data_IF_851242942115
#
_entry.id   IF_851242942115
#
_cell.length_a   1.000
_cell.length_b   1.000
_cell.length_c   1.000
_cell.angle_alpha   90.00
_cell.angle_beta   90.00
_cell.angle_gamma   90.00
#
_symmetry.space_group_name_H-M   'P 1'
#
loop_
_entity.id
_entity.type
_entity.pdbx_description
1 polymer ?
#
# COMPACT_ATOMS: atom_id res chain seq x y z
N UNK A 1 -35.57 37.60 33.06
CA UNK A 1 -35.20 37.73 31.70
C UNK A 1 -33.89 39.03 31.58
N UNK A 2 -32.91 38.44 31.14
CA UNK A 2 -31.75 38.82 30.15
C UNK A 2 -30.70 37.92 29.93
N UNK A 3 -30.62 36.89 29.75
CA UNK A 3 -29.79 36.77 28.33
C UNK A 3 -28.50 36.73 28.33
N UNK A 4 -28.26 35.61 29.01
CA UNK A 4 -26.67 35.05 28.61
C UNK A 4 -26.83 34.90 26.96
N UNK A 5 -25.95 36.01 26.44
CA UNK A 5 -25.68 36.07 25.32
C UNK A 5 -24.23 34.73 24.62
N UNK A 6 -24.77 33.81 24.50
CA UNK A 6 -23.32 33.05 23.83
C UNK A 6 -23.55 33.54 22.26
N UNK A 7 -22.61 34.53 22.33
CA UNK A 7 -21.77 35.53 21.07
C UNK A 7 -21.25 33.95 20.63
N UNK A 8 -21.99 33.69 19.68
CA UNK A 8 -21.06 32.64 18.36
C UNK A 8 -20.03 33.62 17.88
N UNK A 9 -18.74 33.57 18.79
CA UNK A 9 -17.41 34.60 18.23
C UNK A 9 -16.82 33.96 16.59
N UNK A 10 -17.33 34.63 16.02
CA UNK A 10 -17.19 34.15 14.14
C UNK A 10 -15.54 34.03 14.17
N UNK A 11 -15.14 33.50 13.19
CA UNK A 11 -13.85 33.04 12.63
C UNK A 11 -13.06 34.07 12.81
N UNK A 12 -11.99 33.84 12.91
CA UNK A 12 -11.17 35.46 12.28
C UNK A 12 -10.65 35.56 10.97
N UNK A 13 -11.05 34.52 9.95
CA UNK A 13 -10.85 33.99 8.59
C UNK A 13 -12.20 33.63 8.15
N UNK A 14 -12.94 33.64 7.19
CA UNK A 14 -13.69 32.95 6.70
C UNK A 14 -13.41 31.73 5.95
N UNK A 15 -13.98 30.82 5.31
CA UNK A 15 -13.50 30.19 4.74
C UNK A 15 -13.03 30.81 3.19
N UNK A 16 -14.25 31.33 3.01
CA UNK A 16 -14.38 32.18 1.19
C UNK A 16 -13.14 33.00 1.18
N UNK A 17 -12.61 33.32 2.30
CA UNK A 17 -11.31 34.36 1.88
C UNK A 17 -10.01 33.26 2.30
N UNK A 18 -9.89 32.58 3.46
CA UNK A 18 -8.99 31.71 3.41
C UNK A 18 -8.45 30.62 2.82
N UNK A 19 -9.55 30.17 2.23
CA UNK A 19 -9.27 28.94 1.34
C UNK A 19 -8.58 28.80 0.12
N UNK A 20 -9.05 30.15 -0.88
CA UNK A 20 -7.93 30.61 -2.23
C UNK A 20 -6.82 30.47 -1.94
N UNK A 21 -6.27 31.35 -0.87
CA UNK A 21 -5.03 31.03 0.12
C UNK A 21 -4.31 29.91 -0.13
N UNK A 22 -5.03 28.67 0.45
CA UNK A 22 -4.68 27.61 0.73
C UNK A 22 -4.56 26.92 -0.92
N UNK A 23 -5.56 26.92 -1.73
CA UNK A 23 -5.38 26.57 -3.02
C UNK A 23 -4.45 26.69 -3.86
N UNK A 24 -3.74 28.15 -3.59
CA UNK A 24 -2.37 28.40 -4.63
C UNK A 24 -1.61 28.22 -3.87
N UNK A 25 -1.78 28.87 -2.62
CA UNK A 25 0.02 28.79 -1.71
C UNK A 25 0.10 27.20 -1.09
N UNK A 26 -0.66 26.61 -1.23
CA UNK A 26 -0.74 25.45 -0.76
C UNK A 26 -0.79 24.38 -2.18
N UNK A 27 -1.82 23.73 -2.30
CA UNK A 27 -2.71 22.43 -2.82
C UNK A 27 -2.26 22.59 -4.48
N UNK A 28 -2.28 23.73 -4.87
CA UNK A 28 -1.71 24.02 -6.41
C UNK A 28 0.09 23.79 -6.46
N UNK A 29 0.26 24.37 -5.83
CA UNK A 29 2.52 24.29 -5.69
C UNK A 29 2.51 22.94 -4.93
N UNK A 30 1.99 22.37 -3.88
CA UNK A 30 2.01 20.84 -4.28
C UNK A 30 2.11 19.85 -5.28
N UNK A 31 0.68 19.99 -5.91
CA UNK A 31 0.47 19.06 -6.96
C UNK A 31 2.05 19.47 -8.14
N UNK A 32 2.33 20.62 -8.44
CA UNK A 32 3.23 21.14 -9.24
C UNK A 32 4.56 20.39 -8.78
N UNK A 33 4.68 20.17 -7.38
CA UNK A 33 6.13 19.83 -6.60
C UNK A 33 6.21 17.93 -6.99
N UNK A 34 4.94 17.51 -6.52
CA UNK A 34 4.28 16.12 -7.03
C UNK A 34 4.98 15.43 -8.22
N UNK A 35 4.43 16.65 -8.78
CA UNK A 35 4.47 16.03 -10.66
C UNK A 35 5.65 16.56 -11.10
N UNK A 36 6.65 16.98 -10.07
CA UNK A 36 7.97 17.01 -10.95
C UNK A 36 9.14 18.62 -10.81
N UNK A 37 8.07 19.59 -10.61
CA UNK A 37 8.59 21.36 -10.53
C UNK A 37 9.27 21.27 -9.17
N UNK A 38 10.22 20.58 -9.09
CA UNK A 38 11.17 21.16 -7.40
C UNK A 38 11.02 22.79 -7.50
N UNK A 39 10.71 23.76 -8.38
CA UNK A 39 10.90 25.12 -7.77
C UNK A 39 9.80 25.30 -6.88
N UNK A 40 8.44 24.29 -6.84
CA UNK A 40 7.89 24.68 -6.12
C UNK A 40 7.91 23.98 -4.47
N UNK A 41 9.35 23.95 -4.08
CA UNK A 41 9.47 23.72 -2.75
C UNK A 41 8.86 24.48 -1.71
N UNK A 42 8.72 23.71 -0.73
CA UNK A 42 8.38 24.69 0.78
C UNK A 42 9.02 25.23 1.78
N UNK A 43 8.84 25.99 2.29
CA UNK A 43 10.32 26.78 3.03
C UNK A 43 9.31 26.75 4.98
N UNK A 44 9.97 26.77 5.86
CA UNK A 44 9.04 27.12 7.19
C UNK A 44 8.71 27.90 7.33
N UNK A 45 8.47 29.06 6.51
CA UNK A 45 7.90 30.32 6.47
C UNK A 45 6.18 29.92 5.76
N UNK A 46 6.23 28.87 4.34
CA UNK A 46 5.52 28.28 3.80
C UNK A 46 4.60 27.45 4.47
N UNK A 47 5.55 27.02 5.32
CA UNK A 47 4.54 25.89 6.37
C UNK A 47 3.72 27.09 7.33
N UNK A 48 4.19 27.86 8.04
CA UNK A 48 3.45 28.72 8.99
C UNK A 48 2.94 28.94 8.64
N UNK A 49 2.75 30.03 7.20
CA UNK A 49 1.64 30.43 6.98
C UNK A 49 0.60 29.77 6.41
N UNK A 50 0.82 28.69 6.10
CA UNK A 50 -0.93 27.86 5.36
C UNK A 50 -1.47 27.04 6.90
N UNK A 51 -0.67 26.66 7.76
CA UNK A 51 -1.02 26.36 9.00
C UNK A 51 -1.51 27.16 10.01
N UNK A 52 -1.22 28.68 9.96
CA UNK A 52 -1.97 29.93 10.79
C UNK A 52 -3.12 30.23 10.10
N UNK A 53 -3.04 30.03 8.63
CA UNK A 53 -4.23 30.15 7.81
C UNK A 53 -5.70 29.34 8.34
N UNK A 54 -4.96 28.17 8.49
CA UNK A 54 -6.17 26.95 8.32
C UNK A 54 -6.21 27.21 10.38
N UNK A 55 -5.53 27.71 11.14
CA UNK A 55 -6.05 28.03 12.31
C UNK A 55 -6.91 29.17 12.52
N UNK A 56 -6.44 30.33 11.72
CA UNK A 56 -7.26 31.58 11.94
C UNK A 56 -9.01 31.07 11.34
N UNK A 57 -9.02 30.12 10.58
CA UNK A 57 -10.02 30.06 9.76
C UNK A 57 -10.88 28.95 11.14
N UNK A 58 -10.36 28.41 11.84
CA UNK A 58 -11.11 27.14 12.78
C UNK A 58 -10.71 27.87 14.40
N UNK A 59 -10.26 28.56 14.73
CA UNK A 59 -9.68 28.84 16.05
C UNK A 59 -10.65 29.28 17.05
N UNK A 60 -11.98 29.75 16.39
CA UNK A 60 -12.92 30.50 17.07
C UNK A 60 -13.74 29.31 17.58
N UNK A 61 -14.37 28.14 16.64
CA UNK A 61 -14.89 27.26 17.06
C UNK A 61 -14.41 26.06 16.03
N UNK A 62 -13.38 24.90 17.17
CA UNK A 62 -12.63 24.17 16.03
C UNK A 62 -13.16 22.76 15.80
N UNK A 63 -14.68 22.54 15.93
CA UNK A 63 -15.59 21.68 15.63
C UNK A 63 -16.67 22.08 14.30
N UNK A 64 -16.52 23.19 14.21
CA UNK A 64 -17.61 24.61 13.73
C UNK A 64 -17.52 24.39 11.87
N UNK A 65 -18.43 25.16 11.47
CA UNK A 65 -18.83 24.73 10.14
C UNK A 65 -17.63 24.87 9.14
N UNK A 66 -16.57 25.97 9.46
CA UNK A 66 -15.53 26.42 8.61
C UNK A 66 -14.18 25.02 8.81
N UNK A 67 -14.27 24.81 10.12
CA UNK A 67 -13.51 23.46 10.27
C UNK A 67 -13.71 22.58 9.31
N UNK A 68 -14.59 22.08 9.67
CA UNK A 68 -15.89 21.17 8.67
C UNK A 68 -16.08 20.97 7.27
N UNK A 69 -15.96 22.37 6.59
CA UNK A 69 -15.16 22.75 4.86
C UNK A 69 -14.20 21.79 4.71
N UNK A 70 -12.76 22.49 5.37
CA UNK A 70 -11.77 22.71 5.41
C UNK A 70 -11.53 20.80 4.99
N UNK A 71 -12.10 19.85 6.27
CA UNK A 71 -11.82 18.74 6.25
C UNK A 71 -12.81 18.18 4.89
N UNK A 72 -13.94 18.49 4.21
CA UNK A 72 -14.46 17.24 3.23
C UNK A 72 -13.68 18.60 2.02
N UNK A 73 -13.12 19.70 2.22
CA UNK A 73 -11.94 20.24 1.10
C UNK A 73 -10.50 19.63 0.82
N UNK A 74 -10.48 19.18 2.05
CA UNK A 74 -9.36 18.07 2.07
C UNK A 74 -9.03 17.13 1.60
N UNK A 75 -10.69 16.07 1.84
CA UNK A 75 -10.70 15.04 1.50
C UNK A 75 -10.95 14.89 -0.26
N UNK A 76 -11.75 15.75 -0.91
CA UNK A 76 -11.74 15.96 -2.10
C UNK A 76 -10.58 16.25 -3.03
N UNK A 77 -9.94 17.46 -2.36
CA UNK A 77 -8.53 17.47 -2.84
C UNK A 77 -7.32 16.55 -3.64
N UNK A 78 -7.57 15.37 -2.26
CA UNK A 78 -7.44 13.71 -2.16
C UNK A 78 -7.62 12.85 -3.60
N UNK A 79 -9.28 13.31 -3.63
CA UNK A 79 -9.61 12.47 -4.39
C UNK A 79 -9.87 12.75 -5.77
N UNK A 80 -9.90 14.21 -6.48
CA UNK A 80 -9.28 14.99 -7.08
C UNK A 80 -7.89 14.72 -8.24
N UNK A 81 -6.64 14.54 -7.16
CA UNK A 81 -5.35 14.43 -7.33
C UNK A 81 -5.55 12.80 -7.67
N UNK A 82 -6.04 12.29 -7.20
CA UNK A 82 -6.32 10.72 -7.51
C UNK A 82 -6.86 10.19 -8.73
N UNK A 83 -7.92 11.01 -9.22
CA UNK A 83 -8.39 10.83 -9.94
C UNK A 83 -7.96 10.95 -11.10
N UNK A 84 -7.24 12.30 -11.03
CA UNK A 84 -7.21 13.08 -12.94
C UNK A 84 -5.13 13.26 -13.19
N UNK A 85 -5.20 12.41 -11.96
CA UNK A 85 -3.38 12.46 -12.28
C UNK A 85 -2.87 10.92 -11.76
N UNK A 86 -3.10 10.31 -10.72
CA UNK A 86 -3.21 9.09 -10.21
C UNK A 86 -3.66 8.02 -11.48
N UNK A 87 -4.58 7.75 -11.63
CA UNK A 87 -5.31 6.86 -12.07
C UNK A 87 -5.06 6.92 -13.58
N UNK A 88 -5.33 8.37 -14.64
CA UNK A 88 -4.44 7.90 -15.86
C UNK A 88 -3.38 7.47 -16.24
N UNK A 89 -2.65 7.75 -14.99
CA UNK A 89 -1.03 7.90 -15.71
C UNK A 89 -0.54 6.04 -15.25
N UNK A 90 -1.69 5.32 -14.94
CA UNK A 90 -1.60 3.69 -14.55
C UNK A 90 -2.47 2.90 -15.17
N UNK A 91 -3.82 3.54 -15.60
CA UNK A 91 -4.54 2.87 -16.37
C UNK A 91 -3.77 2.15 -17.53
N UNK A 92 -4.33 0.75 -17.94
CA UNK A 92 -4.10 0.23 -19.55
C UNK A 92 -2.36 -0.47 -19.72
N UNK A 93 -1.56 -0.09 -18.39
CA UNK A 93 -0.29 -0.18 -17.82
C UNK A 93 -0.66 -2.05 -17.19
N UNK A 94 0.99 -2.70 -17.94
CA UNK A 94 0.47 -3.97 -17.46
C UNK A 94 2.42 -4.03 -17.07
N UNK A 95 2.01 -5.46 -16.20
CA UNK A 95 3.50 -6.28 -15.72
C UNK A 95 4.62 -5.37 -15.06
N UNK A 96 5.26 -5.09 -14.68
CA UNK A 96 6.47 -4.47 -14.52
C UNK A 96 6.06 -2.97 -14.68
N UNK A 97 5.74 -2.04 -15.84
CA UNK A 97 5.72 -1.14 -16.10
C UNK A 97 4.53 -0.64 -15.29
N UNK A 98 3.54 -1.54 -14.95
CA UNK A 98 2.34 -1.05 -14.09
C UNK A 98 2.87 -1.08 -12.85
N UNK A 99 3.35 -1.98 -12.46
CA UNK A 99 3.94 -1.63 -10.99
C UNK A 99 5.24 -0.71 -10.75
N UNK A 100 6.09 -0.59 -11.57
CA UNK A 100 6.70 0.99 -11.55
C UNK A 100 6.38 2.00 -11.26
N UNK A 101 4.97 2.05 -11.96
CA UNK A 101 3.86 3.61 -12.36
C UNK A 101 3.29 3.41 -10.85
N UNK A 102 2.62 2.02 -10.50
CA UNK A 102 1.94 2.34 -9.27
C UNK A 102 2.89 2.89 -8.01
N UNK A 103 4.42 2.22 -7.66
CA UNK A 103 5.48 2.72 -6.43
C UNK A 103 5.61 4.11 -6.94
N UNK A 104 6.11 4.81 -8.51
CA UNK A 104 5.77 5.95 -8.16
C UNK A 104 4.90 6.85 -7.83
N UNK A 105 3.73 6.75 -8.13
CA UNK A 105 2.10 7.43 -7.89
C UNK A 105 2.31 7.57 -6.65
N UNK A 106 2.10 6.31 -5.69
CA UNK A 106 1.91 5.65 -4.41
C UNK A 106 3.37 6.91 -3.90
N UNK A 107 4.67 6.81 -4.04
CA UNK A 107 5.31 7.88 -3.36
C UNK A 107 5.00 9.19 -3.42
N UNK A 108 4.89 9.66 -4.80
CA UNK A 108 3.94 11.12 -5.02
C UNK A 108 2.80 11.31 -4.08
N UNK A 109 1.94 10.40 -3.83
CA UNK A 109 0.64 10.44 -2.70
C UNK A 109 1.47 10.26 -1.21
N UNK A 110 2.32 9.86 -0.80
CA UNK A 110 3.19 9.93 -0.09
C UNK A 110 3.78 11.83 0.77
N UNK A 111 4.07 12.35 -0.41
CA UNK A 111 4.90 13.45 -0.31
C UNK A 111 3.80 14.32 -0.46
N UNK A 112 2.28 14.13 -0.94
CA UNK A 112 1.57 15.03 -0.42
C UNK A 112 0.64 15.20 0.12
N UNK A 113 0.39 13.82 0.62
CA UNK A 113 0.10 13.58 2.23
C UNK A 113 0.86 14.50 3.20
N UNK A 114 2.09 14.15 3.40
CA UNK A 114 2.63 14.63 4.30
C UNK A 114 2.56 16.01 4.71
N UNK A 115 2.76 16.11 3.43
CA UNK A 115 2.32 18.19 3.29
C UNK A 115 1.03 18.11 3.82
N UNK A 116 0.25 18.13 3.40
CA UNK A 116 -1.15 18.49 3.58
C UNK A 116 -1.40 18.09 4.88
N UNK A 117 -1.05 17.04 5.65
CA UNK A 117 -1.21 16.88 7.03
C UNK A 117 -0.70 18.17 7.83
N UNK A 118 0.45 18.26 7.15
CA UNK A 118 0.77 19.57 8.17
C UNK A 118 0.17 20.72 8.23
N UNK A 119 -0.41 21.25 7.10
CA UNK A 119 -0.81 22.12 6.66
C UNK A 119 -2.20 22.56 7.59
N UNK A 120 -2.92 21.09 7.49
CA UNK A 120 -4.14 21.02 8.10
C UNK A 120 -4.40 20.42 9.77
N UNK A 121 -2.87 19.86 9.86
CA UNK A 121 -2.80 19.39 10.96
C UNK A 121 -3.68 19.89 12.20
N UNK A 122 -4.19 20.91 12.38
CA UNK A 122 -5.31 21.31 13.42
C UNK A 122 -6.73 20.62 13.08
N UNK A 123 -6.94 20.32 11.73
CA UNK A 123 -8.08 19.36 12.25
C UNK A 123 -8.11 17.86 12.57
N UNK A 124 -6.65 17.33 12.74
CA UNK A 124 -6.46 15.97 13.25
C UNK A 124 -6.39 16.05 14.74
N UNK A 125 -6.30 17.68 14.82
CA UNK A 125 -6.14 17.60 16.67
C UNK A 125 -7.26 17.93 17.12
N UNK A 126 -7.96 18.82 16.60
CA UNK A 126 -9.00 19.26 17.46
C UNK A 126 -10.93 18.97 16.67
N UNK A 127 -10.44 19.09 15.36
CA UNK A 127 -12.02 18.25 14.85
C UNK A 127 -12.10 16.66 14.31
N UNK A 128 -11.53 16.19 14.15
CA UNK A 128 -11.42 14.85 13.84
C UNK A 128 -11.70 14.01 15.22
N UNK A 129 -11.23 14.23 16.48
CA UNK A 129 -11.59 13.49 17.85
C UNK A 129 -12.94 13.56 18.29
N UNK A 130 -13.47 15.47 17.83
CA UNK A 130 -14.83 15.57 18.37
C UNK A 130 -15.81 15.07 17.53
N UNK A 131 -15.50 15.41 16.12
CA UNK A 131 -16.47 14.50 15.35
C UNK A 131 -16.59 12.91 15.14
N UNK A 132 -15.73 12.25 15.69
CA UNK A 132 -15.38 11.07 15.31
C UNK A 132 -15.09 10.85 13.69
N UNK A 133 -14.33 11.53 13.08
CA UNK A 133 -14.02 11.03 11.39
C UNK A 133 -12.78 10.44 11.68
N UNK A 134 -12.85 9.59 10.21
CA UNK A 134 -11.19 9.66 10.23
C UNK A 134 -10.43 10.34 10.13
N UNK A 135 -8.80 10.32 10.81
CA UNK A 135 -7.79 11.11 10.09
C UNK A 135 -7.35 11.48 8.90
N UNK A 136 -6.50 12.31 8.62
CA UNK A 136 -6.40 13.21 7.35
C UNK A 136 -5.46 11.41 6.89
N UNK A 137 -5.03 11.12 7.22
CA UNK A 137 -4.39 10.03 6.64
C UNK A 137 -4.98 9.60 6.66
N UNK A 138 -5.34 8.28 7.22
CA UNK A 138 -6.66 7.41 6.69
C UNK A 138 -7.37 7.81 5.87
N UNK A 139 -8.05 9.38 5.79
CA UNK A 139 -8.98 9.58 4.39
C UNK A 139 -8.33 9.56 3.05
N UNK A 140 -6.66 10.39 3.38
CA UNK A 140 -5.92 10.24 2.00
C UNK A 140 -5.61 8.62 1.78
N UNK A 141 -5.17 7.63 2.64
CA UNK A 141 -5.30 6.31 2.38
C UNK A 141 -6.22 5.97 1.57
N UNK A 142 -7.51 5.98 2.12
CA UNK A 142 -8.78 5.96 1.18
C UNK A 142 -9.21 6.16 0.06
N UNK A 143 -8.65 7.23 -0.03
CA UNK A 143 -8.67 8.66 -1.32
C UNK A 143 -8.06 7.31 -2.60
N UNK A 144 -6.79 6.89 -1.88
CA UNK A 144 -6.13 6.16 -3.07
C UNK A 144 -6.17 4.95 -3.21
N UNK A 145 -6.85 4.15 -2.33
CA UNK A 145 -7.35 2.78 -2.30
C UNK A 145 -9.02 2.91 -3.44
N UNK A 146 -9.50 3.59 -3.05
CA UNK A 146 -10.90 3.64 -3.68
C UNK A 146 -10.82 4.08 -5.03
N UNK A 147 -10.11 4.61 -5.06
CA UNK A 147 -9.93 5.26 -7.00
C UNK A 147 -9.04 5.11 -7.95
N UNK A 148 -8.20 4.40 -7.04
CA UNK A 148 -7.23 3.99 -8.12
C UNK A 148 -6.85 2.72 -7.96
N UNK A 149 -6.31 2.07 -6.41
CA UNK A 149 -6.17 0.77 -6.15
C UNK A 149 -7.10 -0.22 -6.81
N UNK A 150 -8.01 0.07 -5.93
CA UNK A 150 -9.70 -1.09 -6.22
C UNK A 150 -9.85 -1.16 -7.99
N UNK A 151 -9.72 -0.46 -8.59
CA UNK A 151 -10.04 -0.79 -9.73
C UNK A 151 -8.70 -1.95 -10.75
N UNK A 152 -7.48 -1.51 -9.88
CA UNK A 152 -5.94 -2.55 -10.67
C UNK A 152 -5.59 -3.08 -9.66
N UNK A 153 -6.21 -3.88 -8.38
CA UNK A 153 -5.64 -4.42 -7.73
C UNK A 153 -5.43 -6.07 -8.57
N UNK A 154 -6.39 -6.56 -9.47
CA UNK A 154 -6.30 -8.14 -9.57
C UNK A 154 -5.01 -7.97 -10.60
N UNK A 155 -4.83 -6.77 -11.31
CA UNK A 155 -3.55 -6.41 -12.45
C UNK A 155 -2.25 -6.36 -11.86
N UNK A 156 -2.19 -5.67 -10.36
CA UNK A 156 -1.05 -5.54 -9.86
C UNK A 156 -0.94 -6.88 -8.68
N UNK A 157 -1.87 -7.11 -8.29
CA UNK A 157 -1.31 -8.90 -7.74
C UNK A 157 -1.36 -9.50 -8.95
N UNK A 158 -1.78 -10.08 -9.52
CA UNK A 158 -1.02 -10.90 -11.14
C UNK A 158 0.27 -10.34 -11.46
N UNK A 159 0.64 -9.59 -11.55
CA UNK A 159 2.14 -8.65 -12.14
C UNK A 159 3.14 -9.47 -11.12
N UNK A 160 2.76 -8.82 -9.69
CA UNK A 160 3.82 -9.15 -8.76
C UNK A 160 3.74 -10.59 -8.70
N UNK A 161 2.85 -11.48 -8.70
CA UNK A 161 2.98 -13.10 -8.78
C UNK A 161 3.52 -13.51 -9.65
N UNK A 162 3.75 -12.98 -10.73
CA UNK A 162 4.52 -13.29 -12.01
C UNK A 162 5.76 -12.83 -11.61
N UNK A 163 6.22 -11.44 -11.24
CA UNK A 163 7.76 -11.27 -10.86
C UNK A 163 8.39 -12.51 -9.96
N UNK A 164 7.52 -12.74 -9.03
CA UNK A 164 7.78 -13.40 -7.83
C UNK A 164 7.95 -15.25 -8.35
N UNK A 165 6.94 -15.94 -9.47
CA UNK A 165 7.12 -17.22 -10.35
C UNK A 165 8.12 -16.95 -11.64
N UNK A 166 8.99 -15.85 -12.03
CA UNK A 166 9.94 -15.66 -12.66
C UNK A 166 11.05 -15.89 -12.01
N UNK A 167 11.25 -15.66 -10.87
CA UNK A 167 12.65 -16.08 -9.69
C UNK A 167 12.17 -17.28 -9.67
N UNK A 168 11.10 -17.72 -9.27
CA UNK A 168 11.17 -19.28 -8.67
C UNK A 168 11.76 -19.61 -9.75
N UNK A 169 11.74 -19.94 -11.42
CA UNK A 169 12.14 -20.11 -12.51
C UNK A 169 13.67 -19.62 -12.97
N UNK A 170 14.73 -19.00 -12.07
CA UNK A 170 15.99 -18.58 -11.92
C UNK A 170 16.18 -17.43 -12.69
N UNK A 171 15.00 -16.69 -13.06
CA UNK A 171 15.30 -14.86 -13.68
C UNK A 171 15.52 -14.10 -12.41
N UNK A 172 16.60 -13.15 -12.95
CA UNK A 172 16.84 -12.00 -11.89
C UNK A 172 16.06 -11.42 -12.04
N UNK A 173 15.07 -10.79 -11.05
CA UNK A 173 14.01 -9.90 -10.98
C UNK A 173 14.28 -8.79 -10.07
N UNK A 174 14.13 -7.38 -10.04
CA UNK A 174 13.74 -6.40 -9.35
C UNK A 174 13.23 -6.96 -8.20
N UNK A 175 13.79 -7.36 -7.06
CA UNK A 175 13.40 -7.56 -5.69
C UNK A 175 12.77 -6.39 -4.80
N UNK A 176 13.46 -4.94 -5.32
CA UNK A 176 13.07 -4.14 -4.55
C UNK A 176 11.77 -3.68 -5.38
N UNK A 177 11.38 -3.85 -6.36
CA UNK A 177 9.73 -3.23 -6.82
C UNK A 177 9.55 -4.16 -6.36
N UNK A 178 9.50 -5.99 -6.34
CA UNK A 178 8.15 -6.91 -5.66
C UNK A 178 8.07 -6.27 -4.06
N UNK A 179 9.21 -5.40 -3.46
CA UNK A 179 8.63 -5.18 -2.12
C UNK A 179 8.60 -4.29 -1.53
N UNK A 180 8.80 -3.16 -2.78
CA UNK A 180 7.91 -1.40 -2.82
C UNK A 180 6.36 -1.86 -3.07
N UNK A 181 6.11 -2.89 -3.90
CA UNK A 181 4.85 -3.20 -3.93
C UNK A 181 4.09 -3.80 -2.73
N UNK A 182 4.44 -4.61 -2.77
CA UNK A 182 4.44 -5.10 -1.27
C UNK A 182 3.90 -4.36 0.23
N UNK A 183 4.90 -3.60 0.55
CA UNK A 183 4.93 -1.75 1.25
C UNK A 183 3.54 -0.94 0.90
N UNK A 184 3.13 -1.20 -0.10
CA UNK A 184 2.01 -0.34 -0.38
C UNK A 184 0.46 -0.98 0.17
N UNK A 185 0.36 -2.33 -0.01
CA UNK A 185 -0.53 -3.14 0.67
C UNK A 185 -0.68 -2.81 2.18
N UNK A 186 0.44 -3.03 2.71
CA UNK A 186 0.66 -3.08 4.17
C UNK A 186 0.40 -1.47 4.56
N UNK A 187 0.83 -0.67 4.09
CA UNK A 187 0.88 1.61 4.22
C UNK A 187 -0.47 1.45 4.20
N UNK A 188 -1.40 0.83 2.72
CA UNK A 188 -2.88 0.91 2.71
C UNK A 188 -4.02 0.55 3.81
N UNK A 189 -3.39 -1.01 4.33
CA UNK A 189 -3.99 -1.59 5.37
C UNK A 189 -4.06 -1.42 6.90
N UNK A 190 -3.17 0.22 7.08
CA UNK A 190 -2.27 0.40 8.39
C UNK A 190 -2.37 -1.05 9.49
N UNK A 191 -2.51 -0.70 10.15
CA UNK A 191 -2.19 -2.01 11.81
C UNK A 191 -2.82 -3.20 11.45
N UNK A 192 -4.05 -3.16 10.73
CA UNK A 192 -5.03 -4.50 10.31
C UNK A 192 -4.29 -5.19 8.81
N UNK A 193 -3.17 -5.46 8.46
CA UNK A 193 -2.63 -5.51 7.14
C UNK A 193 -3.74 -5.99 5.99
N UNK A 194 -5.29 -5.81 5.98
CA UNK A 194 -5.91 -6.47 5.29
C UNK A 194 -6.02 -6.44 4.50
N UNK A 195 -5.80 -5.27 3.64
CA UNK A 195 -5.31 -5.52 1.96
C UNK A 195 -4.20 -6.33 1.61
N UNK A 196 -3.19 -6.28 2.14
CA UNK A 196 -2.16 -7.28 2.12
C UNK A 196 -2.79 -8.79 1.97
N UNK A 197 -3.46 -9.25 3.19
CA UNK A 197 -3.92 -10.43 3.79
C UNK A 197 -4.90 -10.89 2.37
N UNK A 198 -5.96 -10.07 2.19
CA UNK A 198 -7.10 -10.25 1.43
C UNK A 198 -6.60 -9.89 -0.10
N UNK A 199 -6.17 -9.01 -1.06
CA UNK A 199 -5.55 -8.62 -2.22
C UNK A 199 -4.85 -9.29 -2.55
N UNK A 200 -3.76 -9.99 -1.93
CA UNK A 200 -2.35 -10.66 -2.06
C UNK A 200 -1.78 -11.55 -1.51
N UNK A 201 -2.19 -11.76 -0.33
CA UNK A 201 -1.56 -13.09 0.26
C UNK A 201 -2.11 -14.14 0.26
N UNK A 202 -3.71 -14.36 -0.28
CA UNK A 202 -4.50 -15.96 -0.28
C UNK A 202 -4.04 -15.99 -1.73
N UNK A 203 -3.94 -15.15 -3.18
CA UNK A 203 -3.80 -15.18 -4.12
C UNK A 203 -2.02 -15.76 -4.36
N UNK A 204 -1.21 -15.24 -3.71
CA UNK A 204 0.42 -15.62 -3.49
C UNK A 204 0.12 -17.13 -3.47
N UNK A 205 -0.30 -17.64 -2.14
CA UNK A 205 -0.23 -18.59 -1.75
C UNK A 205 -0.84 -19.89 -2.72
N UNK A 206 -1.69 -19.27 -2.80
CA UNK A 206 -2.82 -20.41 -3.93
C UNK A 206 -2.27 -21.04 -5.43
N UNK A 207 -1.36 -19.68 -5.82
CA UNK A 207 -0.53 -19.62 -6.60
C UNK A 207 1.16 -20.93 -6.39
N UNK A 208 1.41 -20.21 -5.35
CA UNK A 208 2.65 -21.06 -4.80
C UNK A 208 2.23 -22.43 -4.66
N UNK A 209 0.71 -23.01 -4.13
CA UNK A 209 0.62 -24.24 -4.16
C UNK A 209 1.03 -24.67 -5.56
N UNK A 210 0.03 -24.35 -6.13
CA UNK A 210 0.02 -25.12 -7.71
C UNK A 210 1.38 -25.22 -8.15
N UNK A 211 2.01 -24.43 -8.06
CA UNK A 211 3.95 -24.21 -8.77
C UNK A 211 4.53 -25.43 -8.08
N UNK A 212 4.14 -25.56 -6.73
CA UNK A 212 5.46 -26.75 -6.13
C UNK A 212 4.32 -27.82 -6.09
N UNK A 213 3.32 -27.84 -6.66
CA UNK A 213 2.47 -29.35 -6.82
C UNK A 213 2.49 -29.74 -7.64
N UNK A 214 3.01 -29.13 -8.97
CA UNK A 214 3.41 -29.49 -10.75
C UNK A 214 5.16 -29.78 -10.11
N UNK A 215 6.01 -28.90 -9.86
CA UNK A 215 7.23 -29.05 -9.76
C UNK A 215 7.06 -30.75 -8.74
N UNK A 216 6.71 -31.20 -7.57
CA UNK A 216 6.97 -32.06 -6.98
C UNK A 216 5.88 -33.52 -7.75
N UNK A 217 5.35 -33.59 -8.68
CA UNK A 217 4.60 -34.27 -9.20
C UNK A 217 5.86 -34.65 -10.53
N UNK A 218 6.39 -33.37 -11.10
CA UNK A 218 7.40 -33.99 -12.09
C UNK A 218 8.62 -34.74 -11.83
N UNK A 219 8.99 -34.44 -10.28
CA UNK A 219 10.13 -34.75 -10.15
C UNK A 219 9.57 -36.26 -9.51
N UNK A 220 8.44 -36.56 -8.66
CA UNK A 220 8.30 -37.82 -8.05
C UNK A 220 8.31 -39.13 -9.14
N UNK A 221 7.82 -38.13 -10.62
CA UNK A 221 8.16 -38.89 -12.02
C UNK A 221 9.29 -39.48 -12.22
N UNK A 222 10.06 -38.43 -12.27
CA UNK A 222 11.85 -38.56 -12.86
C UNK A 222 12.93 -38.32 -11.84
N UNK A 223 12.65 -38.29 -10.66
CA UNK A 223 13.98 -38.39 -9.91
C UNK A 223 14.13 -39.54 -8.88
N UNK A 224 15.06 -39.88 -8.48
CA UNK A 224 15.76 -40.90 -6.98
C UNK A 224 15.23 -40.24 -5.90
N UNK A 225 15.04 -41.03 -4.80
CA UNK A 225 14.43 -40.39 -3.71
C UNK A 225 15.76 -39.59 -3.00
N UNK A 226 17.12 -39.17 -3.35
CA UNK A 226 17.80 -38.76 -2.84
C UNK A 226 18.16 -37.23 -3.92
N UNK A 227 17.57 -37.64 -5.01
CA UNK A 227 17.31 -36.20 -5.59
C UNK A 227 16.30 -35.54 -5.21
N UNK A 228 15.52 -36.14 -5.12
CA UNK A 228 13.62 -35.63 -4.63
C UNK A 228 14.00 -34.85 -3.53
N UNK A 229 14.77 -35.60 -2.62
CA UNK A 229 14.95 -34.59 -1.01
C UNK A 229 16.01 -33.63 -1.09
N UNK A 230 17.00 -33.86 -2.18
CA UNK A 230 17.84 -32.34 -2.40
C UNK A 230 17.04 -31.23 -2.95
N UNK A 231 15.90 -31.64 -4.03
CA UNK A 231 15.54 -30.68 -4.42
C UNK A 231 14.35 -30.01 -3.44
N UNK A 232 13.85 -30.25 -2.77
CA UNK A 232 13.12 -30.12 -1.30
C UNK A 232 13.58 -29.30 -0.89
N UNK A 233 15.23 -29.57 -0.22
CA UNK A 233 15.60 -28.50 1.13
C UNK A 233 16.03 -27.34 -0.34
N UNK A 234 16.60 -27.70 -1.10
CA UNK A 234 16.87 -26.02 -2.15
C UNK A 234 15.49 -25.23 -2.35
N UNK A 235 14.70 -26.01 -2.76
CA UNK A 235 13.42 -25.02 -2.22
C UNK A 235 13.13 -24.25 -1.33
N UNK A 236 12.56 -24.87 -0.30
CA UNK A 236 12.80 -24.18 1.23
C UNK A 236 13.85 -23.27 1.42
N UNK A 237 14.72 -23.19 0.90
CA UNK A 237 15.99 -22.75 1.18
C UNK A 237 16.17 -21.41 0.91
N UNK A 238 15.48 -21.51 -1.02
CA UNK A 238 15.30 -20.69 -1.78
C UNK A 238 14.03 -19.48 -1.32
N UNK A 239 12.76 -20.17 -0.70
CA UNK A 239 11.82 -19.25 -0.62
C UNK A 239 12.17 -18.72 0.97
N UNK A 240 12.58 -19.18 1.54
CA UNK A 240 13.08 -18.38 3.07
C UNK A 240 14.13 -17.15 2.78
N UNK A 241 14.70 -17.54 1.41
CA UNK A 241 15.28 -16.50 1.22
C UNK A 241 14.59 -15.03 0.42
N UNK A 242 13.59 -15.67 -0.45
CA UNK A 242 12.62 -14.88 -0.70
C UNK A 242 11.42 -13.97 0.23
N UNK A 243 11.34 -14.79 1.30
CA UNK A 243 10.59 -14.26 2.68
C UNK A 243 11.54 -13.18 3.36
N UNK A 244 12.77 -13.57 3.63
CA UNK A 244 13.39 -12.56 4.17
C UNK A 244 13.60 -11.45 3.13
N UNK A 245 13.81 -11.39 2.27
CA UNK A 245 13.64 -10.21 0.98
C UNK A 245 12.27 -9.18 0.95
N UNK A 246 11.27 -9.85 0.61
CA UNK A 246 10.26 -9.26 0.79
C UNK A 246 8.70 -10.06 1.34
N UNK A 247 8.65 -11.45 1.53
CA UNK A 247 7.69 -12.11 2.29
C UNK A 247 7.66 -12.10 3.14
N UNK A 248 8.16 -10.89 4.07
CA UNK A 248 8.02 -11.43 5.37
C UNK A 248 6.89 -11.49 6.19
N UNK A 249 5.47 -10.90 5.79
CA UNK A 249 4.53 -11.12 6.61
C UNK A 249 3.76 -12.87 6.19
N UNK A 250 3.85 -13.26 5.55
CA UNK A 250 3.59 -14.35 5.06
C UNK A 250 4.55 -15.85 5.00
N UNK A 251 5.66 -15.63 5.50
CA UNK A 251 6.72 -16.93 6.10
C UNK A 251 6.62 -17.88 6.59
N UNK A 252 5.03 -18.10 7.65
CA UNK A 252 4.66 -19.14 8.26
C UNK A 252 3.66 -19.67 7.14
N UNK A 253 3.01 -19.27 6.72
CA UNK A 253 1.50 -19.67 5.79
C UNK A 253 2.21 -20.32 4.44
N UNK A 254 3.16 -19.66 4.02
CA UNK A 254 4.41 -19.98 3.38
C UNK A 254 4.85 -21.28 3.28
N UNK A 255 5.93 -21.53 4.05
CA UNK A 255 6.48 -22.60 4.64
C UNK A 255 5.41 -24.00 4.56
N UNK A 256 4.45 -23.38 5.49
CA UNK A 256 3.26 -25.18 5.31
C UNK A 256 3.28 -24.83 4.25
N UNK A 257 2.61 -24.31 3.06
CA UNK A 257 1.97 -24.54 1.88
C UNK A 257 3.20 -25.39 1.05
N UNK A 258 4.52 -24.92 1.22
CA UNK A 258 5.05 -25.76 0.44
C UNK A 258 5.79 -26.67 1.61
N UNK A 259 5.78 -26.98 2.86
CA UNK A 259 5.86 -28.86 2.81
C UNK A 259 4.69 -29.65 3.17
N UNK A 260 3.26 -29.24 2.96
CA UNK A 260 2.40 -29.79 2.33
C UNK A 260 2.97 -30.42 1.11
N UNK A 261 2.89 -29.55 -0.45
CA UNK A 261 2.75 -29.66 -1.63
C UNK A 261 3.86 -30.61 -1.61
N UNK A 262 4.67 -30.24 -0.95
CA UNK A 262 6.40 -30.93 -1.48
C UNK A 262 6.48 -32.69 -0.75
N UNK A 263 5.77 -32.51 0.21
CA UNK A 263 6.65 -33.45 1.26
C UNK A 263 5.18 -34.39 1.86
N UNK A 264 3.83 -33.53 2.34
CA UNK A 264 2.36 -34.70 2.91
C UNK A 264 2.01 -34.87 1.91
N UNK A 265 1.76 -34.06 0.47
CA UNK A 265 0.76 -35.11 -0.24
C UNK A 265 1.30 -35.98 -1.22
N UNK A 266 2.77 -36.03 -1.09
CA UNK A 266 3.83 -37.24 -1.69
C UNK A 266 4.41 -38.56 -0.59
N UNK A 267 3.68 -38.56 0.42
CA UNK A 267 4.09 -38.76 1.80
C UNK A 267 4.34 -40.58 1.48
N UNK A 268 2.95 -40.98 0.72
CA UNK A 268 3.44 -42.43 0.34
C UNK A 268 4.41 -42.93 -0.51
N UNK A 269 4.51 -42.30 -1.61
CA UNK A 269 5.16 -42.11 -2.94
C UNK A 269 6.79 -42.46 -2.57
N UNK A 270 7.04 -40.96 -1.54
CA UNK A 270 8.18 -40.75 -1.05
C UNK A 270 8.99 -42.07 -0.31
N UNK A 271 7.98 -42.48 0.83
CA UNK A 271 8.39 -43.61 1.34
C UNK A 271 8.68 -44.99 0.23
N UNK A 272 8.04 -45.53 -0.39
CA UNK A 272 7.89 -46.37 -1.59
C UNK A 272 9.47 -46.21 -2.57
N UNK A 273 9.79 -44.57 -2.74
CA UNK A 273 11.19 -44.84 -3.31
C UNK A 273 12.34 -44.99 -2.20
N UNK A 274 11.91 -44.58 -0.71
CA UNK A 274 13.17 -44.69 0.07
C UNK A 274 13.12 -46.06 0.08
N UNK A 275 12.23 -46.66 0.05
CA UNK A 275 12.53 -48.18 0.23
C UNK A 275 13.29 -48.85 -0.85
N UNK A 276 12.83 -48.11 -2.11
CA UNK A 276 13.14 -48.97 -3.35
C UNK A 276 15.20 -48.65 -2.86
N UNK A 277 15.50 -47.18 -2.83
CA UNK A 277 16.71 -46.76 -2.60
C UNK A 277 17.45 -47.51 -1.86
N UNK A 278 17.38 -47.71 -0.69
CA UNK A 278 17.59 -48.37 0.20
C UNK A 278 17.97 -50.53 0.13
N UNK A 279 17.28 -50.65 -0.64
CA UNK A 279 17.01 -52.57 -1.15
C UNK A 279 18.12 -52.17 -2.73
N UNK A 280 18.64 -50.73 -2.96
CA UNK A 280 19.85 -50.51 -4.38
C UNK A 280 21.17 -50.69 -3.35
N UNK A 281 21.32 -49.95 -2.39
CA UNK A 281 22.26 -49.60 -1.49
C UNK A 281 23.35 -50.64 -1.28
#
# INVERSE_FOLDING_TARGET
MSSTGTGDMKPTLSYEEGWPILQEQAINRLILLVEGDTSNQFSSEDYMRCYTTVYNMCDNNPAGPEAHKLYLQYKKTMEDYVSSKVVPSIRGKKDDILLHGLVKRWNNHKVMTRWLIRFFHYLDRYLVPRRKLPSLQETSCFAFYELAYGEMNDGVTDAVISLIDRERQGEKIDQALVKNVLDIYVEMGGDSMKYYAKDFEESMLKDTAVFYSKKASDWMASKSYEDYMLKVEECLKEEEGRVQSYLRYSKQKLLEVLEYELLTVHASKIEEKKQINLAAA
#
